data_IF_270054676458
#
_entry.id   IF_270054676458
#
_cell.length_a   1.000
_cell.length_b   1.000
_cell.length_c   1.000
_cell.angle_alpha   90.00
_cell.angle_beta   90.00
_cell.angle_gamma   90.00
#
_symmetry.space_group_name_H-M   'P 1'
#
loop_
_entity.id
_entity.type
_entity.pdbx_description
1 polymer ?
#
# COMPACT_ATOMS: atom_id res chain seq x y z
N UNK A 1 -2.64 -4.85 -19.42
CA UNK A 1 -3.39 -5.24 -18.62
C UNK A 1 -2.66 -5.21 -17.28
N UNK A 2 -2.74 -4.07 -16.65
CA UNK A 2 -1.69 -3.26 -15.40
C UNK A 2 -2.38 -3.81 -14.39
N UNK A 3 -1.48 -4.67 -13.88
CA UNK A 3 -1.66 -5.64 -12.47
C UNK A 3 -0.54 -4.88 -11.35
N UNK A 4 -1.39 -3.56 -11.44
CA UNK A 4 -0.04 -3.01 -10.91
C UNK A 4 -0.93 -1.30 -9.49
N UNK A 5 -1.83 -1.92 -8.47
CA UNK A 5 -2.68 -0.63 -8.50
C UNK A 5 -1.93 0.36 -7.80
N UNK A 6 -1.56 1.24 -8.79
CA UNK A 6 -0.64 2.69 -8.16
C UNK A 6 -1.48 3.22 -7.19
N UNK A 7 -0.39 2.86 -6.30
CA UNK A 7 -0.78 3.84 -4.91
C UNK A 7 0.12 5.23 -4.90
N UNK A 8 -1.60 5.86 -5.26
CA UNK A 8 -1.09 7.26 -4.87
C UNK A 8 -0.80 7.75 -3.01
N UNK A 9 -0.03 8.75 -3.12
CA UNK A 9 0.30 9.44 -1.75
C UNK A 9 -0.59 8.75 -1.03
N UNK A 10 0.10 8.36 0.66
CA UNK A 10 -1.31 7.76 1.53
C UNK A 10 -0.26 6.93 2.15
N UNK A 11 -0.95 6.84 3.57
CA UNK A 11 -0.94 5.09 4.19
C UNK A 11 -1.06 4.01 3.86
N UNK A 12 -0.57 2.90 3.69
CA UNK A 12 -0.66 1.64 3.44
C UNK A 12 -0.87 0.91 4.82
N UNK A 13 -2.05 0.03 4.71
CA UNK A 13 -2.31 -0.84 5.98
C UNK A 13 -3.26 -2.21 5.29
N UNK A 14 -1.92 -3.12 5.74
CA UNK A 14 -2.58 -4.41 5.33
C UNK A 14 -3.16 -5.14 6.11
N UNK A 15 -4.43 -5.78 5.53
CA UNK A 15 -5.43 -6.43 6.87
C UNK A 15 -5.07 -7.38 7.48
N UNK A 16 -3.91 -8.51 6.79
CA UNK A 16 -3.12 -9.56 7.42
C UNK A 16 -1.68 -9.09 7.78
N UNK A 17 -1.31 -7.46 7.83
CA UNK A 17 -0.35 -7.36 8.18
C UNK A 17 -0.04 -5.80 8.80
N UNK A 18 0.90 -6.36 10.19
CA UNK A 18 1.03 -4.49 10.87
C UNK A 18 2.11 -4.23 10.15
N UNK A 19 2.40 -4.11 9.01
CA UNK A 19 2.91 -2.90 8.07
C UNK A 19 2.24 -1.72 7.69
N UNK A 20 2.93 -0.90 8.39
CA UNK A 20 2.56 0.61 7.78
C UNK A 20 3.51 0.89 6.94
N UNK A 21 3.26 1.11 5.20
CA UNK A 21 4.10 1.95 4.88
C UNK A 21 3.50 3.27 4.40
N UNK A 22 4.32 4.62 5.10
CA UNK A 22 4.07 5.67 4.24
C UNK A 22 4.36 6.39 2.68
N UNK A 23 3.54 6.51 1.83
CA UNK A 23 3.91 6.62 0.63
C UNK A 23 4.35 8.05 -0.18
N UNK A 24 5.19 8.31 0.21
CA UNK A 24 5.34 10.17 0.01
C UNK A 24 5.44 10.19 -1.38
N UNK A 25 5.73 9.40 -2.49
CA UNK A 25 5.48 9.06 -3.75
C UNK A 25 4.86 8.05 -4.77
N UNK A 26 4.85 8.56 -5.79
CA UNK A 26 3.98 7.22 -6.40
C UNK A 26 4.28 6.07 -6.59
N UNK A 27 3.99 5.18 -5.72
CA UNK A 27 4.89 3.84 -6.13
C UNK A 27 3.70 2.38 -6.73
N UNK A 28 4.31 1.63 -7.20
CA UNK A 28 3.48 0.41 -7.86
C UNK A 28 3.88 -0.37 -6.70
N UNK A 29 2.53 -0.72 -6.25
CA UNK A 29 3.34 -2.14 -5.01
C UNK A 29 1.59 -3.11 -5.21
N UNK A 30 2.00 -4.58 -6.29
CA UNK A 30 1.10 -5.41 -6.30
C UNK A 30 0.98 -6.04 -5.62
N UNK A 31 1.72 -6.45 -4.49
CA UNK A 31 1.73 -7.42 -3.05
C UNK A 31 2.45 -5.93 -1.75
N UNK A 32 2.36 -6.75 -0.53
CA UNK A 32 3.26 -6.44 0.63
C UNK A 32 4.46 -7.08 0.49
N UNK A 33 5.59 -5.99 0.61
CA UNK A 33 6.73 -6.67 1.18
C UNK A 33 7.03 -7.86 1.72
N UNK A 34 6.51 -7.27 2.97
CA UNK A 34 7.15 -8.17 4.19
C UNK A 34 5.87 -9.66 4.36
N UNK A 35 4.67 -9.80 3.80
CA UNK A 35 3.65 -10.93 3.72
C UNK A 35 3.48 -11.15 2.37
N UNK A 36 3.48 -10.50 1.11
CA UNK A 36 3.30 -11.09 -0.32
C UNK A 36 1.21 -10.95 -0.01
N UNK A 37 0.91 -10.36 0.56
CA UNK A 37 -0.44 -10.28 0.41
C UNK A 37 -0.63 -9.33 -0.57
N UNK A 38 -1.72 -9.13 -1.79
CA UNK A 38 -2.07 -8.05 -2.57
C UNK A 38 -3.32 -7.38 -1.88
N UNK A 39 -3.86 -7.90 -0.90
CA UNK A 39 -4.90 -6.86 -0.30
C UNK A 39 -5.05 -5.72 1.18
N UNK A 40 -4.82 -4.29 0.07
CA UNK A 40 -4.31 -3.72 1.59
C UNK A 40 -5.41 -2.14 1.31
N UNK A 41 -5.27 -1.65 2.71
CA UNK A 41 -6.54 -0.65 2.54
C UNK A 41 -5.46 0.32 2.64
N UNK A 42 -6.09 1.63 1.54
CA UNK A 42 -5.25 2.73 1.71
C UNK A 42 -6.02 3.78 3.26
N UNK A 43 -5.43 4.51 3.83
CA UNK A 43 -5.74 5.74 4.51
C UNK A 43 -5.15 6.82 4.37
N UNK A 44 -5.85 8.02 4.61
CA UNK A 44 -5.15 9.29 3.80
C UNK A 44 -3.93 10.07 5.10
N UNK A 45 -3.09 10.73 4.77
CA UNK A 45 -2.42 11.13 5.91
C UNK A 45 -3.58 12.18 6.82
N UNK A 46 -2.76 11.60 8.55
CA UNK A 46 -3.71 12.47 8.86
C UNK A 46 -2.89 14.08 9.18
N UNK A 47 -3.89 15.01 8.60
CA UNK A 47 -3.00 16.26 8.80
C UNK A 47 -3.25 16.72 10.14
#
# INVERSE_FOLDING_TARGET
YDLGLVVGLGILVWDNCVLLIEVYTPVVLSMCPKCGHEQFKRRPFET
#
